data_IF_948905384654
#
_entry.id   IF_948905384654
#
_cell.length_a   1.000
_cell.length_b   1.000
_cell.length_c   1.000
_cell.angle_alpha   90.00
_cell.angle_beta   90.00
_cell.angle_gamma   90.00
#
_symmetry.space_group_name_H-M   'P 1'
#
loop_
_entity.id
_entity.type
_entity.pdbx_description
1 polymer ?
#
# COMPACT_ATOMS: atom_id res chain seq x y z
N UNK A 1 -11.01 -18.99 -12.63
CA UNK A 1 -10.82 -19.56 -11.24
C UNK A 1 -10.04 -20.29 -11.13
N UNK A 2 -8.74 -20.53 -11.12
CA UNK A 2 -7.70 -21.89 -10.90
C UNK A 2 -7.22 -22.00 -9.24
N UNK A 3 -7.91 -22.80 -8.51
CA UNK A 3 -7.52 -23.23 -7.32
C UNK A 3 -6.04 -23.63 -7.56
N UNK A 4 -5.36 -23.30 -6.13
CA UNK A 4 -4.14 -23.88 -5.54
C UNK A 4 -4.69 -24.81 -4.78
N UNK A 5 -4.79 -25.94 -5.16
CA UNK A 5 -5.15 -27.42 -3.92
C UNK A 5 -4.07 -26.91 -2.68
N UNK A 6 -3.20 -26.75 -2.86
CA UNK A 6 -1.70 -26.55 -1.70
C UNK A 6 -2.21 -25.27 -0.98
N UNK A 7 -3.58 -24.54 -0.83
CA UNK A 7 -3.78 -23.54 -0.16
C UNK A 7 -5.33 -23.83 0.79
N UNK A 8 -5.81 -25.40 0.63
CA UNK A 8 -6.73 -25.68 0.76
C UNK A 8 -6.55 -26.16 2.21
N UNK A 9 -5.40 -26.60 2.80
CA UNK A 9 -4.83 -27.00 3.72
C UNK A 9 -3.95 -26.63 4.59
N UNK A 10 -3.64 -25.42 4.06
CA UNK A 10 -3.15 -24.39 4.58
C UNK A 10 -3.37 -23.27 5.74
N UNK A 11 -3.37 -23.82 6.90
CA UNK A 11 -4.03 -23.12 8.26
C UNK A 11 -2.73 -22.23 8.90
N UNK A 12 -1.82 -22.02 8.64
CA UNK A 12 -0.52 -21.30 9.42
C UNK A 12 -0.25 -20.11 8.83
N UNK A 13 -1.08 -19.78 7.46
CA UNK A 13 -0.53 -18.47 7.03
C UNK A 13 -1.99 -17.72 6.29
N UNK A 14 -2.05 -16.51 6.23
CA UNK A 14 -3.67 -16.12 6.01
C UNK A 14 -2.86 -14.93 4.98
N UNK A 15 -4.47 -14.04 4.61
CA UNK A 15 -4.31 -12.96 4.13
C UNK A 15 -5.13 -12.41 4.81
N UNK A 16 -4.73 -10.90 5.01
CA UNK A 16 -5.81 -9.63 5.37
C UNK A 16 -6.05 -8.95 4.43
N UNK A 17 -7.30 -9.00 4.56
CA UNK A 17 -8.00 -8.26 3.05
C UNK A 17 -7.52 -8.85 1.93
N UNK A 18 -7.16 -8.41 0.74
CA UNK A 18 -6.36 -8.84 -0.71
C UNK A 18 -5.08 -8.55 -0.48
N UNK A 19 -4.38 -7.45 0.41
CA UNK A 19 -3.41 -6.80 -0.15
C UNK A 19 -1.94 -7.63 1.04
N UNK A 20 -2.36 -8.51 2.06
CA UNK A 20 -1.15 -8.67 3.22
C UNK A 20 -1.31 -10.03 3.09
N UNK A 21 -0.26 -10.87 3.47
CA UNK A 21 -0.05 -12.26 3.61
C UNK A 21 1.02 -12.60 4.77
N UNK A 22 0.95 -13.20 5.68
CA UNK A 22 1.56 -12.77 7.48
C UNK A 22 1.21 -14.73 7.53
N UNK A 23 2.54 -15.33 7.87
CA UNK A 23 3.03 -16.10 8.32
C UNK A 23 3.75 -16.00 9.89
N UNK A 24 3.20 -16.08 11.13
CA UNK A 24 3.78 -16.03 12.32
C UNK A 24 4.55 -17.40 12.73
N UNK A 25 5.48 -16.92 12.95
CA UNK A 25 6.81 -18.05 13.63
C UNK A 25 5.99 -18.87 14.93
N UNK A 26 5.69 -20.06 14.91
CA UNK A 26 4.79 -20.52 16.23
C UNK A 26 5.58 -21.67 16.57
N UNK A 27 6.43 -22.02 16.10
CA UNK A 27 7.49 -23.08 16.51
C UNK A 27 8.82 -22.34 17.29
N UNK A 28 9.44 -23.09 18.34
CA UNK A 28 9.90 -22.68 19.24
C UNK A 28 11.35 -22.83 18.86
N UNK A 29 12.40 -21.98 19.15
CA UNK A 29 13.41 -21.98 18.61
C UNK A 29 14.03 -21.87 17.25
N UNK A 30 12.81 -21.46 16.30
CA UNK A 30 12.56 -20.92 14.71
C UNK A 30 14.03 -20.20 14.20
N UNK A 31 14.46 -20.77 13.18
CA UNK A 31 15.63 -19.92 12.93
C UNK A 31 15.24 -19.46 11.73
N UNK A 32 14.35 -20.54 10.82
CA UNK A 32 13.53 -20.32 9.55
C UNK A 32 12.23 -20.50 9.60
N UNK A 33 11.44 -19.77 8.63
CA UNK A 33 9.88 -20.12 8.38
C UNK A 33 10.22 -20.31 6.95
N UNK A 34 8.97 -21.38 6.20
CA UNK A 34 8.64 -21.79 5.38
C UNK A 34 7.30 -20.89 4.94
N UNK A 35 7.02 -20.19 3.98
CA UNK A 35 5.90 -19.77 3.53
C UNK A 35 5.57 -20.02 1.99
N UNK A 36 4.29 -20.04 2.07
CA UNK A 36 3.86 -20.27 0.18
C UNK A 36 2.87 -18.73 -0.22
N UNK A 37 3.75 -18.66 -1.53
CA UNK A 37 3.29 -17.39 -1.34
C UNK A 37 2.09 -17.62 -3.20
N UNK A 38 1.24 -17.68 -2.91
CA UNK A 38 -0.10 -17.63 -3.45
C UNK A 38 0.15 -16.83 -5.19
N UNK A 39 -0.69 -17.83 -5.84
CA UNK A 39 -0.97 -16.68 -7.28
C UNK A 39 -0.10 -16.80 -8.16
N UNK A 40 -0.70 -17.51 -9.43
CA UNK A 40 0.29 -17.55 -11.01
C UNK A 40 0.34 -16.28 -11.54
N UNK A 41 1.82 -15.35 -11.95
CA UNK A 41 1.87 -14.33 -12.07
C UNK A 41 1.63 -13.31 -11.70
N UNK A 42 1.61 -13.52 -10.24
CA UNK A 42 1.56 -12.33 -9.07
C UNK A 42 3.34 -12.08 -8.70
N UNK A 43 3.00 -11.21 -7.77
CA UNK A 43 4.55 -10.92 -7.13
C UNK A 43 4.17 -10.26 -5.83
N UNK A 44 5.31 -10.61 -4.70
CA UNK A 44 4.53 -10.39 -3.63
C UNK A 44 6.27 -9.55 -3.32
N UNK A 45 5.86 -8.84 -2.26
CA UNK A 45 7.21 -7.77 -1.51
C UNK A 45 7.36 -8.13 -0.17
N UNK A 46 8.74 -8.34 0.29
CA UNK A 46 8.53 -8.73 1.26
C UNK A 46 8.32 -6.81 1.97
N UNK A 47 7.98 -7.31 3.20
CA UNK A 47 7.55 -5.95 4.43
C UNK A 47 8.55 -5.10 4.35
N UNK A 48 9.42 -5.50 5.37
CA UNK A 48 10.87 -5.16 5.61
C UNK A 48 11.44 -4.49 4.80
N UNK A 49 11.75 -5.29 3.65
CA UNK A 49 12.76 -5.43 2.97
C UNK A 49 12.53 -4.75 1.32
N UNK A 50 11.08 -4.91 1.28
CA UNK A 50 10.36 -4.27 -0.18
C UNK A 50 11.10 -5.14 -0.78
N UNK A 51 11.82 -6.39 -0.85
CA UNK A 51 12.43 -6.97 -1.99
C UNK A 51 11.13 -8.24 -3.01
N UNK A 52 11.03 -8.09 -4.32
CA UNK A 52 9.84 -8.92 -4.82
C UNK A 52 10.43 -10.20 -4.97
N UNK A 53 9.26 -10.89 -4.61
CA UNK A 53 9.31 -12.67 -4.52
C UNK A 53 8.10 -13.00 -5.41
N UNK A 54 8.79 -13.92 -6.50
CA UNK A 54 7.75 -14.33 -7.30
C UNK A 54 7.04 -15.48 -6.81
N UNK A 55 6.14 -15.60 -7.48
CA UNK A 55 4.99 -16.98 -7.26
C UNK A 55 4.47 -17.29 -8.31
N UNK A 56 3.74 -18.91 -8.18
CA UNK A 56 3.70 -19.52 -6.78
C UNK A 56 4.98 -20.14 -6.53
N UNK A 57 4.93 -20.10 -5.10
CA UNK A 57 6.22 -21.05 -4.83
C UNK A 57 6.77 -20.42 -3.10
N UNK A 58 6.86 -21.88 -2.86
CA UNK A 58 7.27 -21.55 -1.38
C UNK A 58 8.82 -21.00 -0.72
N UNK A 59 8.73 -20.11 -0.06
CA UNK A 59 9.64 -18.71 0.54
C UNK A 59 10.07 -19.86 1.49
N UNK A 60 11.63 -19.88 1.96
CA UNK A 60 12.31 -19.82 3.66
C UNK A 60 12.95 -18.16 3.39
N UNK A 61 12.17 -18.30 4.98
CA UNK A 61 12.62 -17.01 5.24
C UNK A 61 13.86 -16.63 6.63
N UNK A 62 15.05 -16.26 6.92
CA UNK A 62 15.82 -16.51 7.88
C UNK A 62 14.35 -15.74 9.18
N UNK A 63 14.63 -16.23 10.26
CA UNK A 63 13.60 -15.37 10.83
C UNK A 63 14.75 -15.73 12.65
N UNK A 64 14.23 -14.13 13.23
CA UNK A 64 14.84 -14.04 14.52
C UNK A 64 13.23 -14.13 15.62
N UNK A 65 13.46 -13.85 17.08
CA UNK A 65 12.47 -13.56 17.82
C UNK A 65 11.45 -12.36 17.63
N UNK A 66 11.95 -11.35 16.65
CA UNK A 66 11.19 -10.27 16.72
C UNK A 66 10.36 -9.99 14.97
N UNK A 67 10.74 -11.23 14.16
CA UNK A 67 10.41 -11.63 12.65
C UNK A 67 8.97 -11.99 12.72
N UNK A 68 8.41 -11.05 11.83
CA UNK A 68 6.78 -11.47 11.47
C UNK A 68 7.02 -11.72 10.06
N UNK A 69 6.83 -12.45 9.39
CA UNK A 69 6.67 -12.81 7.97
C UNK A 69 5.89 -11.84 7.53
N UNK A 70 5.58 -10.82 6.23
CA UNK A 70 4.80 -10.26 6.06
C UNK A 70 4.93 -9.97 4.57
N UNK A 71 4.29 -10.16 3.71
CA UNK A 71 4.15 -10.05 2.56
C UNK A 71 3.22 -9.00 1.89
N UNK A 72 3.15 -7.89 1.01
CA UNK A 72 2.27 -7.12 0.58
C UNK A 72 1.88 -7.68 -0.92
N UNK A 73 1.31 -7.95 -1.55
CA UNK A 73 0.77 -8.61 -2.90
C UNK A 73 0.74 -7.33 -3.65
N UNK A 74 1.94 -7.63 -4.84
CA UNK A 74 1.72 -6.70 -5.74
C UNK A 74 0.01 -6.08 -6.48
N UNK A 75 0.04 -5.16 -7.07
CA UNK A 75 -1.31 -4.79 -7.48
C UNK A 75 -2.11 -4.01 -6.87
N UNK A 76 -1.20 -3.85 -5.09
CA UNK A 76 -2.18 -3.17 -3.73
C UNK A 76 -1.68 -2.22 -3.43
N UNK A 77 -2.74 -1.36 -2.77
CA UNK A 77 -1.95 0.37 -2.44
C UNK A 77 -2.52 -0.16 -0.60
N UNK A 78 -1.65 -0.01 0.23
CA UNK A 78 -2.43 -0.09 1.66
C UNK A 78 -1.94 1.19 2.18
N UNK A 79 -2.72 1.66 2.92
CA UNK A 79 -2.55 3.18 4.13
C UNK A 79 -2.51 2.46 5.35
N UNK A 80 -1.38 3.28 5.90
CA UNK A 80 -1.07 2.99 7.48
C UNK A 80 -0.39 4.70 8.18
N UNK A 81 -1.13 4.29 9.39
CA UNK A 81 -0.44 5.20 9.92
C UNK A 81 0.62 5.08 10.89
N UNK A 82 1.83 5.43 10.39
CA UNK A 82 2.93 5.20 11.29
C UNK A 82 3.26 5.95 12.71
N UNK A 83 2.68 6.43 12.45
CA UNK A 83 2.84 7.15 13.96
C UNK A 83 1.95 6.79 14.68
N UNK A 84 2.96 5.34 15.62
CA UNK A 84 2.55 4.61 16.74
C UNK A 84 2.26 5.57 17.81
N UNK A 85 1.19 5.47 18.44
CA UNK A 85 0.82 6.23 19.34
C UNK A 85 0.12 5.02 21.11
N UNK A 86 -0.10 5.84 21.51
CA UNK A 86 -0.49 4.86 23.14
C UNK A 86 -1.76 4.16 22.51
N UNK A 87 -2.86 4.62 21.92
CA UNK A 87 -3.68 4.08 21.51
C UNK A 87 -4.32 4.37 19.90
N UNK A 88 -5.34 3.68 19.64
CA UNK A 88 -6.11 4.27 18.29
C UNK A 88 -6.69 5.41 18.00
N UNK A 89 -7.82 6.05 19.06
CA UNK A 89 -8.25 7.07 19.41
C UNK A 89 -6.82 8.08 18.79
N UNK A 90 -5.93 8.30 19.55
CA UNK A 90 -4.68 9.04 19.38
C UNK A 90 -4.27 9.28 18.18
N UNK A 91 -4.49 8.08 17.17
CA UNK A 91 -3.51 8.07 15.45
C UNK A 91 -4.92 8.56 15.10
N UNK A 92 -5.98 8.87 15.20
CA UNK A 92 -7.09 9.27 14.10
C UNK A 92 -7.30 9.92 13.45
N UNK A 93 -6.17 11.23 14.19
CA UNK A 93 -5.63 12.72 13.08
C UNK A 93 -4.16 12.99 12.60
N UNK A 94 -3.69 11.62 13.23
CA UNK A 94 -2.14 11.28 12.27
C UNK A 94 -2.23 10.89 10.76
N UNK A 95 -1.41 11.74 10.12
CA UNK A 95 -0.89 11.04 8.69
C UNK A 95 -1.13 10.20 8.50
N UNK A 96 -0.90 9.71 7.14
CA UNK A 96 -0.93 8.40 6.35
C UNK A 96 0.01 8.40 5.39
N UNK A 97 1.02 6.99 5.49
CA UNK A 97 1.62 6.19 4.28
C UNK A 97 0.91 5.54 3.44
N UNK A 98 1.37 6.21 2.21
CA UNK A 98 0.72 4.92 1.38
C UNK A 98 1.30 3.92 0.91
N UNK A 99 1.52 2.84 1.06
CA UNK A 99 2.39 1.50 0.27
C UNK A 99 2.02 0.97 -0.80
N UNK A 100 2.52 1.39 -1.97
CA UNK A 100 2.03 1.06 -3.39
C UNK A 100 3.00 0.01 -3.96
N UNK A 101 2.67 -1.49 -3.71
CA UNK A 101 3.39 -2.60 -4.42
C UNK A 101 2.62 -2.73 -5.77
N UNK A 102 3.95 -1.97 -6.59
CA UNK A 102 3.25 -2.61 -8.07
C UNK A 102 3.14 -4.12 -8.24
N UNK A 103 2.45 -4.19 -9.67
CA UNK A 103 1.72 -6.01 -9.91
C UNK A 103 3.25 -6.37 -10.83
N UNK A 104 3.03 -7.22 -11.34
CA UNK A 104 4.17 -8.09 -11.58
C UNK A 104 4.95 -7.41 -13.15
N UNK A 105 3.37 -6.59 -13.45
CA UNK A 105 4.01 -6.27 -14.86
C UNK A 105 4.86 -4.39 -14.75
N UNK A 106 4.16 -3.77 -13.56
CA UNK A 106 5.09 -2.59 -13.04
C UNK A 106 4.48 -1.77 -13.53
N UNK A 107 2.94 -1.99 -14.09
CA UNK A 107 2.23 -0.53 -14.18
C UNK A 107 0.80 -0.21 -13.72
N UNK A 108 0.81 -0.76 -12.59
CA UNK A 108 -0.82 -0.63 -11.48
C UNK A 108 -0.35 -1.03 -10.19
N UNK A 109 -1.41 -0.41 -9.80
CA UNK A 109 -1.90 -0.99 -8.23
C UNK A 109 -3.04 0.05 -7.86
N UNK A 110 -3.76 -0.53 -6.71
CA UNK A 110 -5.00 0.15 -6.59
C UNK A 110 -5.24 -0.35 -4.79
N UNK A 111 -6.17 0.83 -4.33
CA UNK A 111 -6.21 0.01 -2.49
C UNK A 111 -7.46 1.38 -2.38
N UNK A 112 -7.80 1.34 -1.37
CA UNK A 112 -8.78 1.86 -0.61
C UNK A 112 -8.59 2.42 0.59
N UNK A 113 -9.42 3.10 1.06
CA UNK A 113 -9.46 3.56 2.79
C UNK A 113 -11.06 4.23 3.00
N UNK A 114 -11.11 3.61 4.18
CA UNK A 114 -12.39 4.12 4.83
C UNK A 114 -12.30 5.07 6.06
N UNK A 115 -13.18 5.88 6.40
CA UNK A 115 -12.87 6.45 7.88
C UNK A 115 -14.08 6.86 7.88
N UNK A 116 -14.35 6.80 9.55
CA UNK A 116 -15.33 7.51 9.95
C UNK A 116 -15.21 7.41 11.53
N UNK A 117 -16.05 8.71 12.37
CA UNK A 117 -15.63 8.85 13.77
C UNK A 117 -15.28 7.10 14.67
N UNK A 118 -15.27 6.22 14.33
CA UNK A 118 -14.94 4.88 15.05
C UNK A 118 -15.86 4.55 16.25
N UNK A 119 -17.03 5.40 16.12
CA UNK A 119 -17.51 5.33 18.27
C UNK A 119 -19.33 5.07 17.61
N UNK A 120 -19.40 5.75 16.99
CA UNK A 120 -21.49 6.05 16.77
C UNK A 120 -22.01 5.39 15.54
N UNK A 121 -23.42 5.52 15.16
CA UNK A 121 -23.90 4.95 13.86
C UNK A 121 -24.03 6.47 13.30
N UNK A 122 -22.57 7.73 13.10
CA UNK A 122 -23.39 8.89 12.16
C UNK A 122 -22.62 8.19 10.72
N UNK A 123 -22.08 7.39 10.60
CA UNK A 123 -21.76 6.78 9.19
C UNK A 123 -23.26 6.44 8.56
N UNK A 124 -24.45 5.99 9.02
CA UNK A 124 -25.93 5.48 8.91
C UNK A 124 -26.21 7.06 8.03
N UNK A 125 -25.82 8.25 8.47
CA UNK A 125 -26.28 9.35 7.72
C UNK A 125 -25.66 9.93 6.88
N UNK A 126 -24.26 9.30 6.31
CA UNK A 126 -23.19 9.96 5.59
C UNK A 126 -22.02 10.28 6.01
N UNK A 127 -21.83 10.49 7.58
CA UNK A 127 -20.98 10.67 8.01
C UNK A 127 -19.40 10.01 8.32
N UNK A 128 -18.91 9.91 6.76
CA UNK A 128 -17.68 8.42 6.54
C UNK A 128 -17.20 9.26 5.22
N UNK A 129 -15.99 8.82 5.19
CA UNK A 129 -15.67 8.96 3.68
C UNK A 129 -14.75 7.76 3.13
N UNK A 130 -14.87 7.15 2.10
CA UNK A 130 -14.65 6.12 1.68
C UNK A 130 -13.47 6.62 -0.07
N UNK A 131 -12.56 6.33 0.30
CA UNK A 131 -11.85 7.01 -0.96
C UNK A 131 -10.81 5.42 -1.67
N UNK A 132 -10.58 5.64 -3.14
CA UNK A 132 -9.56 4.92 -3.64
C UNK A 132 -8.17 5.46 -3.86
N UNK A 133 -7.41 4.86 -4.34
CA UNK A 133 -6.31 5.36 -4.73
C UNK A 133 -5.61 4.19 -5.87
N UNK A 134 -4.98 4.98 -7.02
CA UNK A 134 -5.04 3.97 -7.89
C UNK A 134 -3.56 4.75 -8.38
N UNK A 135 -2.55 3.65 -8.73
CA UNK A 135 -1.11 3.93 -9.70
C UNK A 135 -1.58 3.07 -10.89
N UNK A 136 -0.76 4.00 -11.43
CA UNK A 136 -1.20 3.74 -13.19
C UNK A 136 0.16 4.05 -14.14
N UNK A 137 0.37 3.03 -15.16
CA UNK A 137 1.63 3.27 -15.56
C UNK A 137 0.81 3.87 -17.20
N UNK A 138 0.47 5.13 -17.10
CA UNK A 138 -0.29 5.72 -18.75
C UNK A 138 0.47 5.33 -20.30
N UNK A 139 1.95 5.57 -20.11
CA UNK A 139 2.80 5.28 -20.83
C UNK A 139 4.30 5.32 -20.41
N UNK A 140 5.13 4.94 -21.52
CA UNK A 140 6.74 4.49 -20.87
C UNK A 140 7.05 5.94 -20.00
N UNK A 141 7.14 6.82 -20.25
CA UNK A 141 7.51 8.49 -19.54
C UNK A 141 6.61 8.54 -18.77
N UNK A 142 5.12 8.35 -18.17
CA UNK A 142 4.58 8.68 -17.20
C UNK A 142 3.60 7.58 -16.17
N UNK A 143 3.82 8.04 -15.14
CA UNK A 143 3.23 6.77 -14.11
C UNK A 143 1.98 8.03 -13.52
N UNK A 144 1.00 7.78 -12.75
CA UNK A 144 0.25 8.79 -12.10
C UNK A 144 -0.22 7.95 -11.04
N UNK A 145 -0.80 8.99 -10.03
CA UNK A 145 -1.14 8.44 -8.87
C UNK A 145 -2.66 9.22 -8.24
N UNK A 146 -3.24 8.96 -8.09
CA UNK A 146 -4.86 9.60 -8.03
C UNK A 146 -5.78 8.66 -7.04
N UNK A 147 -6.24 9.65 -6.09
CA UNK A 147 -6.92 9.12 -5.52
C UNK A 147 -8.80 9.96 -5.89
N UNK A 148 -9.78 8.95 -5.29
CA UNK A 148 -10.88 9.18 -5.59
C UNK A 148 -12.25 8.58 -5.17
N UNK A 149 -12.74 9.77 -4.51
CA UNK A 149 -14.35 9.37 -3.41
C UNK A 149 -15.18 8.19 -4.41
N UNK A 150 -15.15 7.36 -3.70
CA UNK A 150 -15.69 6.07 -4.30
C UNK A 150 -17.27 6.38 -3.56
N UNK A 151 -17.83 7.33 -2.67
CA UNK A 151 -19.19 6.70 -2.74
C UNK A 151 -19.36 8.51 -2.02
N UNK A 152 -20.11 8.88 -2.95
CA UNK A 152 -20.98 10.56 -2.99
C UNK A 152 -21.46 10.46 -1.86
N UNK A 153 -21.82 9.47 -0.79
CA UNK A 153 -22.81 9.41 0.12
C UNK A 153 -22.11 9.91 1.02
N UNK A 154 -20.38 9.66 1.50
CA UNK A 154 -19.93 9.85 2.29
C UNK A 154 -19.40 11.77 2.33
N UNK A 155 -20.05 12.46 3.18
CA UNK A 155 -19.92 13.51 3.27
C UNK A 155 -18.62 14.05 4.37
N UNK A 156 -17.82 13.44 5.02
CA UNK A 156 -16.71 13.03 6.18
C UNK A 156 -15.27 14.08 5.50
N UNK A 157 -15.41 15.44 5.75
CA UNK A 157 -14.38 16.06 5.29
C UNK A 157 -13.34 15.69 6.32
N UNK A 158 -11.94 15.46 6.06
CA UNK A 158 -11.25 15.45 7.07
C UNK A 158 -9.58 15.55 6.91
N UNK A 159 -8.94 16.22 7.90
CA UNK A 159 -7.64 16.95 7.72
C UNK A 159 -6.16 16.66 7.90
N UNK A 160 -6.46 15.15 8.28
CA UNK A 160 -5.66 13.91 7.67
C UNK A 160 -4.99 14.06 6.82
N UNK A 161 -3.25 13.96 6.40
CA UNK A 161 -2.51 14.71 5.87
C UNK A 161 -2.24 13.03 4.76
N UNK A 162 -2.10 12.66 3.31
CA UNK A 162 -0.32 11.71 3.44
C UNK A 162 0.41 12.46 3.41
N UNK A 163 1.42 12.04 4.15
CA UNK A 163 2.78 12.55 4.75
C UNK A 163 3.73 11.74 3.68
N UNK A 164 3.39 10.54 3.44
CA UNK A 164 4.72 9.69 2.59
C UNK A 164 3.65 8.68 1.69
N UNK A 165 4.19 8.47 0.36
CA UNK A 165 3.91 7.44 -0.51
C UNK A 165 5.34 6.67 -0.29
N UNK A 166 4.98 5.30 -0.44
CA UNK A 166 6.33 4.38 -0.97
C UNK A 166 5.72 3.29 -1.67
N UNK A 167 5.98 3.31 -3.22
CA UNK A 167 6.02 3.10 -4.24
C UNK A 167 7.22 1.61 -4.32
N UNK A 168 6.95 0.14 -4.26
CA UNK A 168 8.30 -1.00 -4.44
C UNK A 168 7.82 -1.26 -5.69
N UNK A 169 8.63 -1.40 -6.32
CA UNK A 169 8.96 -2.15 -7.39
C UNK A 169 8.82 -1.26 -8.42
N UNK A 170 9.09 -0.18 -8.36
CA UNK A 170 9.38 1.15 -9.35
C UNK A 170 10.35 0.48 -10.11
N UNK A 171 10.58 0.18 -11.01
CA UNK A 171 11.63 -0.23 -12.03
C UNK A 171 11.80 0.94 -13.15
N UNK A 172 10.76 1.95 -13.17
CA UNK A 172 10.99 3.28 -14.00
C UNK A 172 12.32 3.58 -13.37
N UNK A 173 12.47 5.22 -13.95
CA UNK A 173 13.56 5.57 -13.66
C UNK A 173 13.23 7.25 -13.47
N UNK A 174 12.59 7.68 -12.04
CA UNK A 174 11.98 8.95 -11.84
C UNK A 174 13.31 10.17 -12.44
N UNK A 175 12.35 11.68 -12.78
CA UNK A 175 13.09 12.02 -12.99
C UNK A 175 12.53 13.69 -12.91
N UNK A 176 11.14 13.66 -12.56
CA UNK A 176 10.37 14.59 -12.25
C UNK A 176 9.18 14.11 -11.29
N UNK A 177 8.42 15.04 -10.40
CA UNK A 177 7.26 14.42 -9.88
C UNK A 177 6.57 15.81 -9.60
N UNK A 178 5.25 16.01 -10.30
CA UNK A 178 4.31 16.81 -10.04
C UNK A 178 3.04 16.47 -9.00
N UNK A 179 2.47 17.23 -8.12
CA UNK A 179 1.06 16.94 -7.71
C UNK A 179 0.38 18.18 -8.26
N UNK A 180 -1.16 17.75 -8.33
CA UNK A 180 -2.31 18.69 -9.01
C UNK A 180 -3.29 18.56 -8.03
N UNK A 181 -3.39 19.74 -7.59
CA UNK A 181 -4.56 19.74 -6.70
C UNK A 181 -5.91 20.03 -7.20
N UNK A 182 -6.97 20.80 -6.72
CA UNK A 182 -8.01 21.65 -7.12
C UNK A 182 -7.50 22.93 -8.52
N UNK A 183 -6.41 23.36 -8.17
CA UNK A 183 -6.38 25.00 -8.75
C UNK A 183 -5.46 24.77 -10.33
N UNK A 184 -5.03 23.33 -11.05
CA UNK A 184 -4.89 22.68 -11.37
C UNK A 184 -3.28 22.69 -12.33
N UNK A 185 -2.84 23.60 -11.10
CA UNK A 185 -1.12 24.68 -11.16
C UNK A 185 -0.21 23.19 -10.39
N UNK A 186 0.46 22.75 -11.13
CA UNK A 186 1.73 21.63 -10.28
C UNK A 186 2.55 22.22 -9.58
N UNK A 187 2.40 21.77 -8.61
CA UNK A 187 3.65 21.97 -7.10
C UNK A 187 4.04 20.88 -7.87
N UNK A 188 5.61 21.03 -7.54
CA UNK A 188 7.04 20.22 -7.82
C UNK A 188 7.16 19.27 -6.58
N UNK A 189 7.24 17.75 -6.85
CA UNK A 189 7.55 17.16 -5.45
C UNK A 189 8.80 16.41 -5.53
N UNK A 190 9.99 16.66 -4.66
CA UNK A 190 10.86 16.09 -4.18
C UNK A 190 10.45 14.57 -4.35
N UNK A 191 11.08 13.54 -4.13
CA UNK A 191 11.61 12.34 -4.01
C UNK A 191 12.63 11.55 -4.14
N UNK A 192 12.66 10.53 -3.16
CA UNK A 192 14.02 9.50 -2.97
C UNK A 192 14.12 8.54 -3.97
N UNK A 193 14.99 7.41 -4.73
CA UNK A 193 14.92 6.36 -5.56
C UNK A 193 16.00 5.91 -5.35
N UNK A 194 15.95 4.69 -4.67
CA UNK A 194 16.75 3.03 -4.39
C UNK A 194 16.30 2.43 -6.08
N UNK A 195 17.58 2.61 -6.55
CA UNK A 195 17.64 1.78 -8.22
C UNK A 195 18.01 0.37 -7.41
N UNK A 196 18.63 -0.19 -6.01
CA UNK A 196 18.89 -1.55 -6.11
C UNK A 196 17.79 -2.02 -5.41
N UNK A 197 16.60 -1.33 -4.89
CA UNK A 197 15.71 -2.28 -4.52
C UNK A 197 14.41 -1.50 -5.51
N UNK A 198 14.97 -1.24 -6.25
CA UNK A 198 13.55 -0.57 -6.85
C UNK A 198 12.61 0.37 -6.29
N UNK A 199 12.58 1.09 -5.33
CA UNK A 199 11.86 1.49 -4.17
C UNK A 199 12.01 3.16 -4.23
N UNK A 200 11.06 4.11 -4.84
CA UNK A 200 10.56 5.50 -4.33
C UNK A 200 9.82 5.84 -3.45
N UNK A 201 10.07 6.88 -2.45
CA UNK A 201 9.92 7.59 -1.63
C UNK A 201 9.50 9.20 -1.88
N UNK A 202 8.16 9.77 -1.43
CA UNK A 202 8.16 10.49 -1.89
C UNK A 202 7.36 11.61 -0.61
N UNK A 203 8.02 12.37 -0.32
CA UNK A 203 7.20 13.26 0.90
C UNK A 203 6.61 14.35 0.97
N UNK A 204 6.06 15.18 1.73
CA UNK A 204 5.66 16.70 1.63
C UNK A 204 5.03 17.02 0.82
N UNK A 205 3.72 15.94 0.42
CA UNK A 205 2.81 16.07 -0.58
C UNK A 205 1.65 17.25 -0.67
N UNK A 206 1.74 17.85 1.08
CA UNK A 206 0.59 18.60 1.50
C UNK A 206 -0.88 18.45 0.86
N UNK A 207 -1.07 16.85 0.60
CA UNK A 207 -2.53 16.31 -0.04
C UNK A 207 -2.76 15.44 0.91
N UNK A 208 -4.21 15.80 1.49
CA UNK A 208 -5.23 15.55 2.23
C UNK A 208 -6.19 13.98 1.43
N UNK A 209 -6.81 13.19 1.91
CA UNK A 209 -6.94 12.06 2.02
C UNK A 209 -8.56 11.75 1.61
N UNK A 210 -8.84 13.27 1.87
CA UNK A 210 -10.32 13.54 1.46
C UNK A 210 -10.84 14.62 0.35
N UNK A 211 -9.92 14.96 -0.25
CA UNK A 211 -9.42 15.70 -1.31
C UNK A 211 -8.46 15.31 -2.32
N UNK A 212 -9.61 15.48 -3.71
CA UNK A 212 -8.73 15.03 -5.17
C UNK A 212 -7.48 15.59 -5.24
N UNK A 213 -6.63 14.43 -5.87
CA UNK A 213 -5.03 14.82 -6.27
C UNK A 213 -4.71 14.01 -7.32
N UNK A 214 -3.97 14.78 -8.27
CA UNK A 214 -2.86 13.57 -9.57
C UNK A 214 -1.46 14.09 -8.82
N UNK A 215 -1.12 12.99 -8.81
CA UNK A 215 0.40 13.41 -9.31
C UNK A 215 0.77 12.41 -10.46
N UNK A 216 2.05 12.86 -11.06
CA UNK A 216 2.75 12.82 -12.29
C UNK A 216 4.09 12.31 -11.91
N UNK A 217 4.24 11.30 -12.24
CA UNK A 217 5.96 10.38 -11.83
C UNK A 217 6.13 11.19 -14.02
N UNK A 218 7.51 11.67 -13.98
CA UNK A 218 8.13 11.52 -15.59
C UNK A 218 9.27 10.97 -15.30
N UNK A 219 9.77 10.14 -16.16
CA UNK A 219 10.68 8.97 -16.41
C UNK A 219 11.53 9.15 -17.81
#
# INVERSE_FOLDING_TARGET
>A
MYHAPSSFDEDRQWMVGNALLVKPVVEANAVQASLYLPGRKEVWYDWETSKPRPSPGAVQNPVTLKSIPLYQRGGTIVPIHERVRRSSQLMREDPITLYIALNIKGDFANGTIYMDDGETYAYKKGEYAYWSFIFKKEHDYLHTIVNKNLDKGGILDSDVQIEKIIIRGAKFYPRTAHIYMDDFTPDPLDFDYDRENYQMEIGNLKAYITREFRIDLHS
#
